data_IF_374790034756
#
_entry.id   IF_374790034756
#
_cell.length_a   1.000
_cell.length_b   1.000
_cell.length_c   1.000
_cell.angle_alpha   90.00
_cell.angle_beta   90.00
_cell.angle_gamma   90.00
#
_symmetry.space_group_name_H-M   'P 1'
#
loop_
_entity.id
_entity.type
_entity.pdbx_description
1 polymer ?
#
# COMPACT_ATOMS: atom_id res chain seq x y z
N UNK A 1 0.28 -3.53 -3.50
CA UNK A 1 1.49 -3.78 -4.27
C UNK A 1 1.53 -4.65 -4.94
N UNK A 2 0.82 -5.97 -5.27
CA UNK A 2 0.37 -6.59 -6.17
C UNK A 2 -0.24 -6.07 -7.44
N UNK A 3 -1.16 -4.88 -7.03
CA UNK A 3 -1.49 -4.33 -8.48
C UNK A 3 -0.67 -3.62 -9.38
N UNK A 4 0.97 -3.51 -8.82
CA UNK A 4 1.51 -2.38 -9.76
C UNK A 4 2.25 -3.77 -10.72
N UNK A 5 2.76 -4.82 -9.84
CA UNK A 5 3.62 -5.63 -10.66
C UNK A 5 2.75 -7.07 -11.93
N UNK A 6 1.74 -7.25 -11.00
CA UNK A 6 0.70 -7.75 -11.47
C UNK A 6 0.59 -8.21 -12.92
N UNK A 7 -0.14 -6.95 -13.51
CA UNK A 7 -0.60 -6.85 -15.06
C UNK A 7 0.79 -6.83 -15.99
N UNK A 8 1.62 -7.10 -15.23
CA UNK A 8 3.04 -7.47 -16.41
C UNK A 8 3.06 -8.47 -16.07
N UNK A 9 2.90 -9.54 -14.99
CA UNK A 9 3.37 -10.93 -15.13
C UNK A 9 2.57 -12.04 -15.64
N UNK A 10 3.34 -13.05 -16.29
CA UNK A 10 2.99 -14.07 -16.37
C UNK A 10 1.88 -15.17 -15.51
N UNK A 11 1.94 -14.58 -14.26
CA UNK A 11 0.24 -14.16 -13.81
C UNK A 11 -1.25 -14.15 -14.28
N UNK A 12 -1.08 -12.73 -14.62
CA UNK A 12 -2.08 -11.90 -14.79
C UNK A 12 -2.55 -12.06 -15.98
N UNK A 13 -1.89 -13.30 -16.84
CA UNK A 13 -2.49 -13.69 -18.33
C UNK A 13 -3.00 -14.85 -18.07
N UNK A 14 -2.64 -15.89 -17.14
CA UNK A 14 -3.02 -16.99 -17.29
C UNK A 14 -4.06 -16.87 -15.85
N UNK A 15 -4.76 -15.73 -15.51
CA UNK A 15 -5.43 -15.73 -13.93
C UNK A 15 -6.85 -16.57 -14.51
N UNK A 16 -7.81 -17.35 -13.47
CA UNK A 16 -8.83 -17.38 -14.11
C UNK A 16 -10.11 -16.56 -15.23
N UNK A 17 -9.96 -15.78 -14.33
CA UNK A 17 -10.87 -14.50 -14.88
C UNK A 17 -10.90 -14.38 -16.23
N UNK A 18 -9.39 -14.56 -16.91
CA UNK A 18 -9.32 -14.20 -18.45
C UNK A 18 -9.39 -15.64 -18.92
N UNK A 19 -9.29 -16.84 -18.48
CA UNK A 19 -9.84 -18.18 -18.84
C UNK A 19 -11.27 -18.01 -18.95
N UNK A 20 -12.30 -17.52 -17.75
CA UNK A 20 -13.21 -17.56 -17.46
C UNK A 20 -14.30 -16.65 -18.74
N UNK A 21 -13.91 -15.67 -19.11
CA UNK A 21 -14.37 -14.33 -19.48
C UNK A 21 -13.48 -14.08 -20.70
N UNK A 22 -13.93 -14.95 -21.80
CA UNK A 22 -12.46 -14.24 -23.24
C UNK A 22 -12.94 -12.73 -23.73
N UNK A 23 -13.96 -12.18 -23.35
CA UNK A 23 -14.25 -10.56 -23.56
C UNK A 23 -13.33 -9.92 -22.48
N UNK A 24 -13.37 -9.98 -21.67
CA UNK A 24 -12.56 -9.71 -20.34
C UNK A 24 -10.87 -9.42 -20.84
N UNK A 25 -10.56 -11.29 -21.48
CA UNK A 25 -9.54 -11.06 -21.34
C UNK A 25 -8.77 -10.14 -22.24
N UNK A 26 -9.66 -9.78 -23.71
CA UNK A 26 -9.60 -8.77 -24.72
C UNK A 26 -9.21 -7.40 -23.82
N UNK A 27 -9.35 -7.16 -23.20
CA UNK A 27 -9.62 -5.48 -22.12
C UNK A 27 -8.45 -5.86 -20.84
N UNK A 28 -8.10 -6.95 -20.59
CA UNK A 28 -6.89 -7.14 -19.30
C UNK A 28 -5.59 -7.40 -20.41
N UNK A 29 -5.54 -7.52 -21.47
CA UNK A 29 -4.42 -7.81 -22.95
C UNK A 29 -3.94 -6.37 -23.13
N UNK A 30 -4.85 -5.46 -23.09
CA UNK A 30 -4.40 -4.04 -23.52
C UNK A 30 -3.88 -3.37 -22.51
N UNK A 31 -2.27 -2.29 -23.31
CA UNK A 31 -1.90 -2.03 -22.31
C UNK A 31 -2.46 -0.34 -21.50
N UNK A 32 -2.82 0.02 -21.94
CA UNK A 32 -3.67 1.06 -21.60
C UNK A 32 -4.44 0.54 -20.31
N UNK A 33 -5.01 -0.36 -20.10
CA UNK A 33 -5.77 -1.19 -18.88
C UNK A 33 -4.57 -1.49 -17.86
N UNK A 34 -3.69 -1.90 -18.23
CA UNK A 34 -2.41 -2.98 -17.23
C UNK A 34 -1.95 -1.77 -16.70
N UNK A 35 -1.86 -0.28 -17.54
CA UNK A 35 -1.25 1.05 -16.97
C UNK A 35 -2.47 1.57 -16.22
N UNK A 36 -3.78 1.45 -15.85
CA UNK A 36 -4.39 1.85 -15.71
C UNK A 36 -4.25 1.03 -13.52
N UNK A 37 -4.45 0.01 -14.08
CA UNK A 37 -4.11 -1.24 -12.60
C UNK A 37 -2.98 -0.87 -12.29
N UNK A 38 -1.91 -0.56 -13.29
CA UNK A 38 -0.58 -0.03 -12.16
C UNK A 38 -0.77 0.83 -10.86
N UNK A 39 -1.53 2.11 -12.26
CA UNK A 39 -1.38 3.63 -11.51
C UNK A 39 -2.33 3.34 -10.24
N UNK A 40 -3.36 2.66 -9.95
CA UNK A 40 -4.39 1.99 -9.10
C UNK A 40 -3.12 1.89 -7.85
N UNK A 41 -2.54 0.79 -8.06
CA UNK A 41 -1.95 0.46 -6.90
C UNK A 41 -0.50 0.90 -6.78
N UNK A 42 -0.24 2.21 -7.20
CA UNK A 42 0.76 3.31 -7.18
C UNK A 42 0.23 3.68 -6.15
N UNK A 43 -1.35 4.46 -6.13
CA UNK A 43 -2.27 5.99 -5.50
C UNK A 43 -2.37 4.80 -4.21
N UNK A 44 -2.40 3.67 -4.56
CA UNK A 44 -2.72 2.98 -2.54
C UNK A 44 -1.50 2.83 -2.40
N UNK A 45 -0.55 2.56 -2.79
CA UNK A 45 0.85 2.16 -1.89
C UNK A 45 1.98 3.08 -1.64
N UNK A 46 1.74 4.79 -2.13
CA UNK A 46 2.11 6.11 -1.44
C UNK A 46 1.05 6.42 -0.24
N UNK A 47 -0.39 5.90 -0.59
CA UNK A 47 -1.11 6.09 0.65
C UNK A 47 -0.86 5.55 1.65
N UNK A 48 -0.82 3.88 1.76
CA UNK A 48 -0.46 3.06 2.75
C UNK A 48 0.94 3.53 3.44
N UNK A 49 2.05 4.26 2.29
CA UNK A 49 3.38 4.79 3.24
C UNK A 49 3.05 5.49 4.11
N UNK A 50 2.31 6.64 3.67
CA UNK A 50 1.70 8.08 4.22
C UNK A 50 1.19 7.97 5.81
N UNK A 51 0.42 6.71 5.37
CA UNK A 51 -0.35 6.44 7.04
C UNK A 51 0.72 6.04 7.65
N UNK A 52 1.63 4.72 7.11
CA UNK A 52 2.50 3.98 7.69
C UNK A 52 4.26 5.31 8.17
N UNK A 53 4.30 6.50 7.91
CA UNK A 53 5.14 7.29 8.35
C UNK A 53 4.71 7.82 9.18
N UNK A 54 3.05 8.28 8.90
CA UNK A 54 2.17 9.33 10.34
C UNK A 54 2.31 8.17 11.19
N UNK A 55 2.27 6.65 11.94
CA UNK A 55 2.65 6.01 12.71
C UNK A 55 3.64 5.71 13.42
N UNK A 56 5.07 5.83 12.70
CA UNK A 56 6.12 6.19 13.34
C UNK A 56 6.70 7.05 13.34
N UNK A 57 6.11 8.45 12.80
CA UNK A 57 6.17 9.79 13.97
C UNK A 57 5.26 10.11 15.16
N UNK A 58 4.64 9.40 15.14
CA UNK A 58 3.54 9.06 16.24
C UNK A 58 4.18 9.08 17.66
N UNK A 59 5.60 8.19 17.59
CA UNK A 59 6.17 7.04 18.45
C UNK A 59 7.23 8.02 18.80
N UNK A 60 8.00 8.90 18.50
CA UNK A 60 8.81 9.86 18.94
C UNK A 60 8.58 11.15 20.37
N UNK A 61 6.75 10.92 20.79
CA UNK A 61 6.70 11.76 21.25
C UNK A 61 5.98 11.15 22.67
N UNK A 62 6.89 10.13 23.47
CA UNK A 62 7.08 10.01 24.82
C UNK A 62 7.68 10.91 25.33
N UNK A 63 6.30 11.25 26.03
CA UNK A 63 7.37 12.83 27.12
C UNK A 63 8.39 12.01 28.48
N UNK A 64 9.32 12.61 28.17
CA UNK A 64 10.45 12.05 29.46
C UNK A 64 9.39 11.98 30.55
N UNK A 65 9.57 10.99 31.28
CA UNK A 65 9.22 10.91 32.21
C UNK A 65 9.87 12.23 33.70
N UNK A 66 8.36 12.84 33.92
CA UNK A 66 8.52 13.97 34.85
C UNK A 66 10.17 13.78 36.04
N UNK A 67 10.70 14.46 35.88
CA UNK A 67 11.99 14.21 37.22
C UNK A 67 11.07 14.81 38.52
N UNK A 68 11.02 13.25 38.97
CA UNK A 68 10.04 13.24 40.80
C UNK A 68 11.34 14.24 41.41
N UNK A 69 10.29 15.45 41.43
CA UNK A 69 10.92 16.47 42.57
C UNK A 69 10.89 15.80 44.33
N UNK A 70 12.02 15.26 44.34
CA UNK A 70 12.40 14.81 45.72
C UNK A 70 12.03 15.34 47.09
N UNK A 71 12.24 17.02 46.97
CA UNK A 71 12.33 18.09 47.38
C UNK A 71 11.29 18.53 48.55
N UNK A 72 10.50 17.37 48.75
CA UNK A 72 8.99 17.35 49.82
C UNK A 72 9.27 16.51 50.48
N UNK A 73 10.30 16.94 51.55
CA UNK A 73 10.31 15.79 52.74
C UNK A 73 9.83 17.46 54.05
N UNK A 74 8.92 17.03 54.72
CA UNK A 74 8.77 18.09 56.30
C UNK A 74 9.97 18.24 56.94
#
# INVERSE_FOLDING_TARGET
MILIVAPWSAFWDRNGIAWMMPIVRGYLSNHFIRGAVTGVGVITACAGLVELAGVFGLRRTAPAPDPVHHDQAP
#
